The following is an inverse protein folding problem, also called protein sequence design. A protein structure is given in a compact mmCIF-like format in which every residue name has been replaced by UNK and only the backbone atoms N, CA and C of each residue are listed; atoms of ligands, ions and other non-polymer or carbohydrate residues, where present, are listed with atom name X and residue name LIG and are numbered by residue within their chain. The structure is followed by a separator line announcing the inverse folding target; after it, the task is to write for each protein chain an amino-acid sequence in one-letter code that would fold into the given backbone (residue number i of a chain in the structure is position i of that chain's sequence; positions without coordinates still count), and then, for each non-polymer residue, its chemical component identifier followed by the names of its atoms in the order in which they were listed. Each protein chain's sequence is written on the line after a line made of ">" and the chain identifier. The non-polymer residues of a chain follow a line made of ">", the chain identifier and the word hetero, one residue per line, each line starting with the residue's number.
data_IF_166325846585
#
_entry.id   IF_166325846585
#
_cell.length_a   1.000
_cell.length_b   1.000
_cell.length_c   1.000
_cell.angle_alpha   90.00
_cell.angle_beta   90.00
_cell.angle_gamma   90.00
#
_symmetry.space_group_name_H-M   'P 1'
#
loop_
_entity.id
_entity.type
_entity.pdbx_description
1 polymer ?
#
# COMPACT_ATOMS: atom_id res chain seq x y z
N UNK A 1 18.50 -15.82 -8.40
CA UNK A 1 19.16 -14.86 -9.03
C UNK A 1 18.62 -15.02 -10.67
N UNK A 2 19.01 -16.09 -11.56
CA UNK A 2 18.42 -16.09 -12.36
C UNK A 2 16.97 -16.02 -13.49
N UNK A 3 16.68 -16.57 -12.33
CA UNK A 3 14.77 -16.92 -12.68
C UNK A 3 13.88 -15.46 -12.19
N UNK A 4 14.61 -14.51 -11.44
CA UNK A 4 14.41 -13.43 -10.81
C UNK A 4 14.42 -12.51 -12.26
N UNK A 5 15.98 -12.49 -13.01
CA UNK A 5 15.64 -11.72 -13.87
C UNK A 5 15.38 -12.53 -15.10
N UNK A 6 15.35 -13.20 -15.54
CA UNK A 6 13.75 -14.26 -16.17
C UNK A 6 12.66 -13.84 -16.24
N UNK A 7 11.79 -13.70 -14.91
CA UNK A 7 10.91 -12.62 -14.98
C UNK A 7 10.87 -11.63 -15.15
N UNK A 8 11.71 -10.59 -14.85
CA UNK A 8 11.28 -9.71 -15.03
C UNK A 8 11.45 -9.44 -16.71
N UNK A 9 12.17 -10.12 -17.59
CA UNK A 9 12.44 -9.97 -18.98
C UNK A 9 11.25 -10.64 -19.45
N UNK A 10 10.48 -11.45 -19.12
CA UNK A 10 9.09 -12.14 -19.44
C UNK A 10 8.12 -11.19 -19.32
N UNK A 11 8.04 -10.59 -18.12
CA UNK A 11 7.36 -9.52 -17.56
C UNK A 11 7.29 -8.08 -19.05
N UNK A 12 8.79 -7.69 -18.92
CA UNK A 12 9.30 -6.86 -20.20
C UNK A 12 8.39 -7.24 -21.61
N UNK A 13 8.38 -8.08 -22.19
CA UNK A 13 8.42 -8.59 -23.46
C UNK A 13 6.83 -9.02 -23.60
N UNK A 14 6.36 -9.62 -22.67
CA UNK A 14 5.16 -10.34 -22.80
C UNK A 14 3.91 -9.18 -22.67
N UNK A 15 2.84 -8.83 -23.05
CA UNK A 15 1.52 -8.04 -23.04
C UNK A 15 1.13 -8.69 -21.58
N UNK A 16 0.93 -7.94 -20.68
CA UNK A 16 0.28 -8.34 -19.23
C UNK A 16 -0.92 -9.39 -19.62
N UNK A 17 -1.66 -9.35 -20.71
CA UNK A 17 -2.91 -10.62 -21.43
C UNK A 17 -2.20 -11.56 -21.28
N UNK A 18 -1.02 -12.06 -22.40
CA UNK A 18 -0.37 -13.32 -22.50
C UNK A 18 0.23 -13.46 -21.00
N UNK A 19 0.53 -12.58 -20.71
CA UNK A 19 1.36 -13.31 -19.42
C UNK A 19 0.18 -13.93 -18.49
N UNK A 20 -1.16 -13.13 -18.14
CA UNK A 20 -2.17 -13.59 -17.41
C UNK A 20 -2.61 -14.64 -17.95
N UNK A 21 -2.66 -15.28 -19.46
CA UNK A 21 -3.50 -16.63 -20.02
C UNK A 21 -2.54 -17.31 -19.89
N UNK A 22 -0.81 -17.26 -20.12
CA UNK A 22 -0.32 -18.40 -19.15
C UNK A 22 -0.11 -18.95 -17.50
N UNK A 23 -0.18 -18.08 -17.47
CA UNK A 23 -0.75 -17.91 -16.00
C UNK A 23 -1.62 -18.91 -15.27
N UNK A 24 -2.62 -18.44 -16.27
CA UNK A 24 -4.36 -19.16 -16.26
C UNK A 24 -4.15 -20.84 -16.30
N UNK A 25 -3.85 -20.99 -17.81
CA UNK A 25 -3.34 -22.29 -18.02
C UNK A 25 -2.13 -23.33 -17.15
N UNK A 26 -1.26 -22.65 -16.50
CA UNK A 26 -0.72 -22.94 -15.86
C UNK A 26 -1.13 -23.71 -14.19
N UNK A 27 -2.34 -22.60 -14.17
CA UNK A 27 -2.90 -22.94 -13.18
C UNK A 27 -4.09 -23.86 -12.82
N UNK A 28 -4.60 -23.50 -14.38
CA UNK A 28 -5.47 -25.35 -14.64
C UNK A 28 -4.86 -26.21 -14.78
N UNK A 29 -3.76 -26.56 -15.19
CA UNK A 29 -2.96 -27.53 -15.73
C UNK A 29 -2.69 -28.40 -14.45
N UNK A 30 -2.10 -28.06 -13.06
CA UNK A 30 -2.10 -28.15 -12.13
C UNK A 30 -3.30 -28.75 -11.15
N UNK A 31 -4.38 -28.59 -11.46
CA UNK A 31 -5.70 -29.15 -10.46
C UNK A 31 -6.18 -28.16 -9.48
N UNK A 32 -5.20 -26.94 -8.96
CA UNK A 32 -5.57 -26.41 -7.74
C UNK A 32 -6.47 -25.47 -8.08
N UNK A 33 -8.23 -25.57 -7.59
CA UNK A 33 -8.89 -24.34 -7.64
C UNK A 33 -8.45 -23.86 -5.99
N UNK A 34 -7.92 -22.96 -6.02
CA UNK A 34 -7.63 -21.96 -4.66
C UNK A 34 -9.17 -20.52 -5.04
N UNK A 35 -10.07 -20.62 -5.43
CA UNK A 35 -11.28 -19.77 -5.52
C UNK A 35 -11.50 -20.49 -4.40
N UNK A 36 -12.16 -21.48 -3.70
CA UNK A 36 -12.53 -22.12 -3.15
C UNK A 36 -12.33 -21.78 -1.33
N UNK A 37 -11.01 -21.99 -1.58
CA UNK A 37 -10.43 -21.40 -0.36
C UNK A 37 -10.92 -19.62 -0.04
N UNK A 38 -11.22 -19.03 -0.73
CA UNK A 38 -11.18 -17.64 -0.07
C UNK A 38 -12.56 -16.81 -0.31
N UNK A 39 -14.23 -17.85 -0.88
CA UNK A 39 -14.75 -17.47 -0.63
C UNK A 39 -15.57 -17.77 1.06
N UNK A 40 -15.02 -18.46 1.49
CA UNK A 40 -14.97 -18.61 2.84
C UNK A 40 -14.02 -17.31 3.55
N UNK A 41 -15.58 -16.19 4.21
CA UNK A 41 -14.40 -14.79 4.68
C UNK A 41 -13.31 -15.74 5.92
N UNK A 42 -11.80 -15.22 5.59
CA UNK A 42 -10.93 -15.80 6.16
C UNK A 42 -11.26 -15.15 7.93
N UNK A 43 -10.91 -15.88 8.76
CA UNK A 43 -11.15 -15.96 10.50
C UNK A 43 -9.70 -14.69 10.66
N UNK A 44 -10.51 -13.55 11.16
CA UNK A 44 -10.02 -12.19 11.96
C UNK A 44 -8.34 -12.69 12.40
N UNK A 45 -7.54 -12.60 11.94
CA UNK A 45 -6.32 -12.71 12.43
C UNK A 45 -5.73 -11.56 12.26
N UNK A 46 -6.00 -10.93 13.65
CA UNK A 46 -4.83 -9.33 13.44
C UNK A 46 -3.87 -10.00 14.05
N UNK A 47 -2.08 -9.40 13.99
CA UNK A 47 -1.31 -9.80 13.94
C UNK A 47 -0.69 -9.23 15.58
N UNK A 48 -0.39 -10.08 16.35
CA UNK A 48 -0.10 -9.44 17.80
C UNK A 48 1.57 -8.73 17.60
N UNK A 49 1.66 -7.99 18.35
CA UNK A 49 3.52 -7.26 18.61
C UNK A 49 4.06 -8.15 17.93
N UNK A 50 4.77 -9.26 18.56
CA UNK A 50 5.51 -10.71 18.70
C UNK A 50 5.43 -11.25 17.13
N UNK A 51 4.20 -11.19 16.75
CA UNK A 51 3.98 -11.52 15.10
C UNK A 51 5.08 -11.01 14.46
N UNK A 52 4.48 -9.26 14.51
CA UNK A 52 5.42 -8.22 13.51
C UNK A 52 7.18 -8.49 14.01
N UNK A 53 7.30 -8.59 15.48
CA UNK A 53 8.74 -8.71 15.68
C UNK A 53 9.37 -9.63 15.07
N UNK A 54 8.79 -10.83 15.41
CA UNK A 54 9.63 -12.39 15.36
C UNK A 54 9.01 -13.23 14.15
N UNK A 55 7.39 -12.82 13.81
CA UNK A 55 6.90 -13.66 12.99
C UNK A 55 7.53 -13.78 11.94
N UNK A 56 7.09 -15.07 11.00
CA UNK A 56 7.30 -15.43 9.82
C UNK A 56 6.94 -14.60 8.83
N UNK A 57 7.68 -14.13 8.02
CA UNK A 57 7.43 -13.26 6.77
C UNK A 57 6.72 -13.84 5.88
N UNK A 58 6.53 -14.80 5.97
CA UNK A 58 5.23 -15.75 4.86
C UNK A 58 4.00 -15.88 5.26
N UNK A 59 3.72 -15.43 6.86
CA UNK A 59 2.82 -15.67 7.62
C UNK A 59 2.03 -14.48 6.80
N UNK A 60 0.44 -15.16 6.79
CA UNK A 60 -0.63 -13.93 5.91
C UNK A 60 -1.80 -14.02 7.51
N UNK A 61 -1.74 -12.73 7.17
CA UNK A 61 -3.09 -12.12 8.30
C UNK A 61 -4.12 -11.54 7.43
N UNK A 62 -4.91 -11.38 7.99
CA UNK A 62 -6.79 -11.57 7.60
C UNK A 62 -6.42 -9.97 8.66
N UNK A 63 -6.75 -8.49 7.96
CA UNK A 63 -6.76 -7.37 8.81
C UNK A 63 -7.55 -6.79 8.61
N UNK A 64 -8.84 -6.63 9.47
CA UNK A 64 -10.05 -5.77 9.18
C UNK A 64 -9.55 -4.06 8.65
N UNK A 65 -11.19 -4.18 7.51
CA UNK A 65 -10.49 -3.19 6.36
C UNK A 65 -10.58 -1.54 7.21
N UNK A 66 -10.90 -1.39 8.55
CA UNK A 66 -10.92 -0.32 9.22
C UNK A 66 -9.78 0.16 10.09
N UNK A 67 -8.86 -1.17 10.04
CA UNK A 67 -7.65 -0.84 10.20
C UNK A 67 -6.30 -1.04 9.33
N UNK A 68 -6.85 -0.58 8.00
CA UNK A 68 -5.88 -0.73 6.98
C UNK A 68 -5.76 0.95 6.23
N UNK A 69 -4.80 1.62 6.28
CA UNK A 69 -4.57 2.94 6.03
C UNK A 69 -3.31 2.73 4.87
N UNK A 70 -3.48 3.54 3.59
CA UNK A 70 -3.29 4.48 2.69
C UNK A 70 -2.18 5.89 3.11
N UNK A 71 -0.79 6.10 2.77
CA UNK A 71 -0.53 7.06 3.09
C UNK A 71 -1.01 8.52 3.24
N UNK A 72 -0.87 9.16 4.35
CA UNK A 72 -1.79 10.62 4.26
C UNK A 72 -2.98 9.69 5.41
N UNK A 73 -2.74 8.90 6.24
CA UNK A 73 -3.88 8.23 7.05
C UNK A 73 -5.05 8.27 6.51
N UNK A 74 -5.43 8.00 5.40
CA UNK A 74 -6.58 7.68 4.25
C UNK A 74 -7.00 5.87 4.76
N UNK A 75 -8.31 5.57 5.62
CA UNK A 75 -8.01 4.79 5.30
C UNK A 75 -9.04 4.05 4.14
N UNK A 76 -8.89 2.85 3.76
CA UNK A 76 -9.14 2.28 2.62
C UNK A 76 -10.90 2.25 2.27
N UNK A 77 -11.92 1.88 3.25
CA UNK A 77 -13.26 2.33 3.28
C UNK A 77 -13.71 3.89 3.50
N UNK A 78 -12.95 4.73 2.87
CA UNK A 78 -12.90 6.57 3.44
C UNK A 78 -13.36 6.71 1.57
N UNK A 79 -13.76 7.82 1.36
CA UNK A 79 -14.05 8.75 0.52
C UNK A 79 -13.22 9.74 -0.10
N UNK A 80 -12.11 9.43 0.94
CA UNK A 80 -10.74 10.40 0.75
C UNK A 80 -9.60 9.74 0.04
N UNK A 81 -10.19 8.43 0.24
CA UNK A 81 -8.82 7.74 -0.17
C UNK A 81 -9.37 7.52 -1.39
N UNK A 82 -7.76 7.51 -2.76
CA UNK A 82 -8.50 7.67 -4.22
C UNK A 82 -8.63 7.22 -5.46
N UNK A 83 -8.59 5.86 -4.53
CA UNK A 83 -9.25 4.56 -5.15
C UNK A 83 -10.08 3.95 -4.94
N UNK A 84 -10.93 4.31 -3.60
CA UNK A 84 -12.47 4.33 -3.14
C UNK A 84 -12.98 5.09 -3.98
N UNK A 85 -12.58 6.46 -4.25
CA UNK A 85 -13.39 7.23 -5.07
C UNK A 85 -13.43 7.17 -6.63
N UNK A 86 -12.18 6.77 -6.88
CA UNK A 86 -12.44 5.95 -8.69
C UNK A 86 -13.52 5.16 -8.43
N UNK A 87 -13.26 4.06 -7.75
CA UNK A 87 -14.38 2.78 -7.83
C UNK A 87 -16.18 3.04 -7.37
N UNK A 88 -15.99 4.22 -6.57
CA UNK A 88 -17.78 4.54 -6.46
C UNK A 88 -17.84 5.22 -7.42
N UNK A 89 -16.84 6.62 -7.45
CA UNK A 89 -17.77 7.79 -8.21
C UNK A 89 -17.35 7.95 -9.85
N UNK A 90 -15.92 6.72 -10.49
CA UNK A 90 -15.57 6.90 -11.23
C UNK A 90 -14.22 8.24 -11.78
N UNK A 91 -14.03 7.90 -13.07
CA UNK A 91 -12.63 8.54 -13.28
C UNK A 91 -12.55 10.05 -13.31
N UNK A 92 -13.91 10.63 -13.75
CA UNK A 92 -14.03 12.20 -13.42
C UNK A 92 -13.89 12.80 -12.19
N UNK A 93 -14.18 11.78 -11.01
CA UNK A 93 -14.14 12.11 -9.28
C UNK A 93 -12.42 11.61 -9.03
N UNK A 94 -11.62 10.71 -10.16
CA UNK A 94 -10.93 10.58 -9.57
C UNK A 94 -9.54 11.31 -9.96
N UNK A 95 -9.97 11.80 -11.09
CA UNK A 95 -8.73 13.30 -11.59
C UNK A 95 -9.25 14.39 -10.63
N UNK A 96 -10.21 14.57 -10.22
CA UNK A 96 -10.70 16.13 -9.80
C UNK A 96 -9.93 15.95 -8.42
N UNK A 97 -10.11 14.93 -7.76
CA UNK A 97 -8.96 14.56 -6.15
C UNK A 97 -7.58 14.96 -6.88
N UNK A 98 -6.91 14.48 -7.56
CA UNK A 98 -5.70 14.83 -7.55
C UNK A 98 -5.29 16.42 -8.50
N UNK A 99 -6.35 17.06 -9.12
CA UNK A 99 -6.07 18.25 -9.17
C UNK A 99 -6.65 19.28 -7.47
N UNK A 100 -7.35 18.45 -7.10
CA UNK A 100 -7.75 19.40 -6.04
C UNK A 100 -6.94 19.05 -4.60
N UNK A 101 -6.44 18.05 -4.63
CA UNK A 101 -5.40 17.21 -3.48
C UNK A 101 -3.88 17.17 -3.41
N UNK A 102 -2.76 18.42 -3.21
CA UNK A 102 -1.72 18.91 -4.19
C UNK A 102 -0.64 19.37 -3.04
N UNK A 103 -1.34 17.95 -1.87
CA UNK A 103 0.06 18.64 -0.55
C UNK A 103 1.82 18.90 -1.17
N UNK A 104 2.46 19.69 -0.55
CA UNK A 104 4.00 20.47 -0.95
C UNK A 104 4.90 19.39 -0.03
N UNK A 105 3.97 18.96 1.00
CA UNK A 105 5.23 17.79 2.12
C UNK A 105 4.37 17.11 2.64
N UNK A 106 4.60 16.31 3.88
CA UNK A 106 4.62 15.18 4.51
C UNK A 106 3.68 15.82 5.21
N UNK A 107 3.33 16.71 6.29
CA UNK A 107 2.52 17.39 6.76
C UNK A 107 1.27 17.95 6.05
N UNK A 108 1.36 18.74 5.17
CA UNK A 108 -0.22 18.65 4.51
C UNK A 108 -0.58 17.54 3.89
N UNK A 109 -0.03 16.69 3.92
CA UNK A 109 -0.82 15.47 3.11
C UNK A 109 -1.31 14.69 4.28
N UNK A 110 -0.83 14.88 5.33
CA UNK A 110 -1.38 14.05 6.61
C UNK A 110 -2.48 15.46 6.95
N UNK A 111 -2.82 16.69 7.01
CA UNK A 111 -3.61 17.83 7.34
C UNK A 111 -3.63 17.75 8.57
N UNK A 112 -1.83 18.15 8.79
CA UNK A 112 -1.22 18.72 10.49
C UNK A 112 -1.26 20.00 10.29
N UNK A 113 -1.16 20.59 11.21
CA UNK A 113 -1.26 22.04 11.11
C UNK A 113 0.85 22.12 10.97
N UNK A 114 0.29 22.93 10.52
CA UNK A 114 2.15 23.97 10.16
C UNK A 114 2.26 24.71 10.88
N UNK A 115 2.69 25.16 12.48
CA UNK A 115 3.25 26.15 13.51
C UNK A 115 4.11 26.89 12.32
N UNK A 116 3.65 28.04 11.93
CA UNK A 116 4.68 29.17 11.24
C UNK A 116 5.66 29.16 12.05
N UNK A 117 6.52 28.96 12.99
CA UNK A 117 8.32 28.60 13.11
C UNK A 117 8.92 27.45 12.01
N UNK A 118 8.68 26.61 11.70
CA UNK A 118 9.32 25.22 11.83
C UNK A 118 9.35 26.06 9.71
N UNK A 119 10.20 26.71 9.34
CA UNK A 119 10.91 26.64 8.23
C UNK A 119 12.01 25.67 7.84
N UNK A 120 12.47 24.60 8.05
CA UNK A 120 13.20 23.51 8.16
C UNK A 120 12.47 22.56 7.23
N UNK A 121 11.19 22.10 7.07
CA UNK A 121 10.79 21.66 6.38
C UNK A 121 10.95 22.19 4.39
N UNK A 122 11.88 21.65 4.11
CA UNK A 122 12.41 22.20 3.09
C UNK A 122 11.49 21.41 2.10
N UNK A 123 10.34 22.07 1.71
CA UNK A 123 9.90 21.42 0.22
C UNK A 123 10.00 20.42 -0.10
N UNK A 124 8.94 19.75 -0.12
CA UNK A 124 8.80 18.70 -1.13
C UNK A 124 9.25 17.10 -0.20
N UNK A 125 9.84 17.42 1.13
CA UNK A 125 9.76 15.91 1.72
C UNK A 125 8.54 14.89 2.19
N UNK A 126 8.11 14.50 1.29
CA UNK A 126 7.35 13.27 1.84
C UNK A 126 7.36 11.92 3.11
N UNK A 127 8.67 11.69 3.12
CA UNK A 127 8.70 10.95 3.99
C UNK A 127 8.21 10.86 5.52
N UNK A 128 7.92 9.41 5.66
CA UNK A 128 7.25 9.53 6.84
C UNK A 128 7.98 9.57 8.28
N UNK A 129 8.01 10.56 9.28
CA UNK A 129 8.37 10.12 10.74
C UNK A 129 9.44 9.26 10.96
N UNK A 130 9.22 8.14 10.66
CA UNK A 130 9.72 6.78 11.17
C UNK A 130 10.43 5.93 10.24
N UNK A 131 10.33 7.11 8.65
CA UNK A 131 11.38 6.04 7.70
C UNK A 131 12.41 6.86 7.53
N UNK A 132 13.94 6.13 7.37
CA UNK A 132 15.28 6.63 6.73
C UNK A 132 14.88 7.21 5.54
N UNK A 133 15.65 8.30 5.27
CA UNK A 133 15.37 9.12 3.48
C UNK A 133 16.23 7.87 2.68
N UNK A 134 17.35 7.75 2.86
CA UNK A 134 17.34 6.58 1.71
C UNK A 134 16.46 5.41 1.73
N UNK A 135 15.50 4.90 2.35
CA UNK A 135 14.68 3.92 2.31
C UNK A 135 13.48 4.32 1.36
N UNK A 136 13.52 5.42 0.94
CA UNK A 136 12.53 6.05 -0.06
C UNK A 136 13.09 6.73 -1.26
N UNK A 137 14.11 5.96 -1.60
CA UNK A 137 14.82 6.02 -3.17
C UNK A 137 13.18 5.24 -4.07
N UNK A 138 12.66 6.29 -4.31
CA UNK A 138 11.39 5.83 -5.40
C UNK A 138 12.12 5.39 -7.00
N UNK A 139 11.92 4.16 -6.88
CA UNK A 139 12.11 3.44 -8.20
C UNK A 139 10.74 3.92 -8.94
N UNK A 140 10.81 4.59 -9.82
CA UNK A 140 9.30 4.82 -10.67
C UNK A 140 8.92 3.25 -11.15
N UNK A 141 7.54 3.75 -10.97
CA UNK A 141 6.93 2.26 -11.19
C UNK A 141 6.98 2.12 -12.74
N UNK A 142 6.64 1.18 -13.20
CA UNK A 142 6.82 0.90 -14.81
C UNK A 142 7.82 1.84 -15.88
N UNK A 143 8.98 2.69 -15.08
CA UNK A 143 9.28 3.64 -16.34
C UNK A 143 9.30 4.93 -16.07
N UNK A 144 7.70 5.17 -15.28
CA UNK A 144 7.82 6.61 -14.88
C UNK A 144 8.34 6.94 -13.36
N UNK A 145 9.15 7.76 -13.64
CA UNK A 145 9.79 8.94 -12.53
C UNK A 145 8.66 9.09 -11.09
N UNK A 146 9.37 9.25 -10.41
CA UNK A 146 8.92 10.62 -9.17
C UNK A 146 8.04 11.80 -9.76
N UNK A 147 8.68 12.06 -10.73
CA UNK A 147 8.23 13.33 -11.69
C UNK A 147 6.84 13.21 -11.57
N UNK A 148 6.30 12.35 -12.35
CA UNK A 148 4.87 11.75 -12.56
C UNK A 148 4.26 12.03 -11.45
N UNK A 149 4.25 11.79 -10.50
CA UNK A 149 3.31 12.10 -9.35
C UNK A 149 3.39 11.07 -8.55
N UNK A 150 2.97 11.11 -7.18
CA UNK A 150 2.06 9.88 -5.71
C UNK A 150 0.96 9.31 -6.25
N UNK A 151 0.91 8.38 -6.09
CA UNK A 151 -0.49 7.79 -6.30
C UNK A 151 -1.45 7.87 -5.05
N UNK A 152 -0.72 8.60 -4.05
CA UNK A 152 -1.97 8.90 -3.18
C UNK A 152 -2.51 10.43 -2.74
N UNK A 153 -1.91 11.46 -3.85
CA UNK A 153 -2.09 12.97 -4.25
C UNK A 153 -2.00 13.51 -5.13
N UNK A 154 -1.33 14.29 -5.76
CA UNK A 154 -1.42 15.39 -7.24
C UNK A 154 -0.20 16.26 -6.63
N UNK A 155 0.19 16.73 -7.63
CA UNK A 155 -0.65 16.34 -9.43
C UNK A 155 0.10 14.91 -9.59
N UNK A 156 -0.63 14.22 -10.36
CA UNK A 156 -0.46 13.32 -11.13
C UNK A 156 0.06 14.00 -12.79
N UNK A 157 1.04 13.25 -13.72
CA UNK A 157 0.85 13.21 -15.47
C UNK A 157 -0.35 12.43 -15.55
N UNK A 158 -0.33 12.83 -16.96
CA UNK A 158 -1.42 12.16 -17.49
C UNK A 158 -1.24 10.95 -17.81
N UNK A 159 -0.23 10.10 -18.06
CA UNK A 159 0.37 8.93 -18.23
C UNK A 159 0.55 8.28 -16.93
N UNK A 160 0.64 8.98 -15.83
CA UNK A 160 0.65 7.96 -14.23
C UNK A 160 -0.63 8.13 -14.26
N UNK A 161 -1.76 9.13 -14.05
CA UNK A 161 -3.37 8.79 -14.14
C UNK A 161 -3.70 7.65 -15.13
N UNK A 162 -3.67 7.58 -16.09
CA UNK A 162 -3.98 6.53 -17.23
C UNK A 162 -3.49 4.96 -16.59
N UNK A 163 -2.24 4.99 -15.69
CA UNK A 163 -1.80 3.80 -15.64
C UNK A 163 -2.58 3.18 -13.85
N UNK A 164 -2.73 4.25 -13.18
CA UNK A 164 -3.08 4.10 -11.68
C UNK A 164 -4.94 3.47 -12.48
N UNK A 165 -5.60 4.41 -13.16
CA UNK A 165 -6.52 4.05 -14.21
C UNK A 165 -6.62 2.18 -14.52
N UNK A 166 -5.64 2.51 -14.84
CA UNK A 166 -5.36 0.91 -15.85
C UNK A 166 -5.62 -0.31 -14.99
N UNK A 167 -4.69 0.07 -13.72
CA UNK A 167 -4.03 -0.79 -12.73
C UNK A 167 -5.53 -1.08 -11.90
N UNK A 168 -6.38 -0.25 -11.69
CA UNK A 168 -7.39 -0.55 -10.88
C UNK A 168 -8.65 -0.97 -12.01
N UNK A 169 -8.81 -0.87 -13.28
CA UNK A 169 -9.78 -1.29 -14.16
C UNK A 169 -9.67 -2.82 -14.01
N UNK A 170 -8.06 -3.00 -14.46
CA UNK A 170 -7.59 -4.72 -14.41
C UNK A 170 -7.81 -5.38 -13.61
N UNK A 171 -7.41 -5.03 -12.19
CA UNK A 171 -7.41 -5.32 -10.95
C UNK A 171 -8.61 -5.82 -10.74
N UNK A 172 -9.74 -4.96 -10.92
CA UNK A 172 -10.99 -4.98 -10.38
C UNK A 172 -11.62 -6.47 -11.12
N UNK A 173 -11.00 -6.45 -12.71
CA UNK A 173 -11.96 -7.28 -13.66
C UNK A 173 -11.31 -8.38 -13.31
N UNK A 174 -10.22 -8.68 -12.81
CA UNK A 174 -9.42 -9.85 -12.33
C UNK A 174 -10.21 -10.77 -11.42
N UNK A 175 -10.27 -9.70 -10.35
CA UNK A 175 -10.93 -10.12 -8.95
C UNK A 175 -12.49 -10.33 -9.14
N UNK A 176 -13.21 -9.82 -9.86
CA UNK A 176 -14.70 -10.35 -10.45
C UNK A 176 -14.32 -11.77 -11.00
N UNK A 177 -13.45 -11.96 -11.80
CA UNK A 177 -13.43 -13.34 -12.68
C UNK A 177 -13.24 -14.46 -11.90
N UNK A 178 -11.87 -13.91 -11.48
CA UNK A 178 -10.87 -15.20 -10.84
C UNK A 178 -10.81 -15.45 -9.68
N UNK A 179 -11.88 -14.28 -8.86
CA UNK A 179 -11.40 -14.43 -7.09
C UNK A 179 -10.15 -13.69 -6.90
N UNK A 180 -10.15 -13.88 -5.89
CA UNK A 180 -8.26 -13.71 -5.27
C UNK A 180 -7.17 -14.85 -5.65
N UNK A 181 -6.29 -14.32 -6.39
CA UNK A 181 -5.49 -15.66 -6.65
C UNK A 181 -4.72 -15.53 -6.33
N UNK A 182 -3.85 -16.46 -5.48
CA UNK A 182 -2.52 -16.34 -4.55
C UNK A 182 -1.77 -17.21 -5.23
N UNK A 183 -1.00 -16.94 -5.32
CA UNK A 183 0.34 -17.36 -6.60
C UNK A 183 1.00 -18.62 -5.11
N UNK A 184 1.08 -19.73 -5.19
CA UNK A 184 1.51 -21.06 -4.84
C UNK A 184 2.56 -21.71 -5.41
N UNK A 185 2.28 -21.77 -7.08
CA UNK A 185 3.16 -22.83 -7.95
C UNK A 185 4.86 -22.57 -7.48
N UNK A 186 4.78 -21.61 -6.78
CA UNK A 186 6.81 -21.09 -6.55
C UNK A 186 7.03 -20.60 -5.28
N UNK A 187 7.30 -21.39 -4.10
CA UNK A 187 7.69 -20.69 -3.18
C UNK A 187 8.56 -19.82 -2.87
N UNK A 188 9.34 -19.68 -3.91
CA UNK A 188 10.50 -18.75 -3.80
C UNK A 188 10.14 -17.40 -4.74
N UNK A 189 8.65 -17.05 -5.53
CA UNK A 189 8.21 -16.02 -5.65
C UNK A 189 7.26 -15.35 -4.73
N UNK A 190 7.69 -14.08 -4.62
CA UNK A 190 7.07 -13.30 -3.52
C UNK A 190 5.34 -13.04 -4.25
N UNK A 191 5.02 -13.65 -2.92
CA UNK A 191 3.04 -13.81 -2.93
C UNK A 191 2.98 -12.41 -3.64
N UNK A 192 1.54 -12.31 -4.50
CA UNK A 192 1.10 -10.96 -4.98
C UNK A 192 -0.10 -10.14 -3.83
N UNK A 193 0.19 -10.83 -2.85
CA UNK A 193 -0.05 -10.23 -1.39
C UNK A 193 0.26 -8.62 -1.17
N UNK A 194 -0.94 -8.58 -0.98
CA UNK A 194 -0.64 -6.63 -0.23
C UNK A 194 0.34 -6.99 0.70
N UNK A 195 0.97 -6.01 1.15
CA UNK A 195 1.94 -5.77 2.35
C UNK A 195 2.16 -4.57 2.82
N UNK A 196 1.84 -4.71 4.21
CA UNK A 196 1.72 -3.79 5.68
C UNK A 196 2.99 -3.75 6.60
N UNK A 197 3.18 -2.89 7.62
CA UNK A 197 3.49 -2.40 8.31
C UNK A 197 2.93 -1.96 9.30
N UNK A 198 2.64 -2.48 10.63
CA UNK A 198 2.38 -2.28 12.15
C UNK A 198 2.46 -0.89 12.89
N UNK A 199 1.11 -0.18 13.25
CA UNK A 199 1.46 0.84 13.97
C UNK A 199 0.95 0.46 15.02
N UNK A 200 1.99 0.60 16.76
CA UNK A 200 0.90 0.33 17.48
C UNK A 200 0.90 1.59 18.65
N UNK A 201 0.17 2.08 19.40
CA UNK A 201 0.03 3.19 20.26
C UNK A 201 0.28 2.59 22.10
N UNK A 202 0.78 3.24 22.62
CA UNK A 202 1.33 3.32 24.05
C UNK A 202 -0.44 2.38 24.43
N UNK A 203 -1.74 2.80 24.59
CA UNK A 203 -2.46 2.26 24.26
C UNK A 203 -2.84 0.74 24.25
N UNK A 204 -1.75 -0.13 23.41
CA UNK A 204 -2.25 -1.12 22.66
C UNK A 204 -2.55 -0.97 21.43
N UNK A 205 -3.40 -0.17 21.13
CA UNK A 205 -4.07 0.29 19.90
C UNK A 205 -3.31 0.16 18.81
N UNK A 206 -3.79 -0.94 17.56
CA UNK A 206 -2.94 -0.96 16.53
C UNK A 206 -3.57 -0.59 14.88
N UNK A 207 -2.80 -0.06 14.02
CA UNK A 207 -3.27 0.12 12.79
C UNK A 207 -2.39 -0.25 11.61
N UNK A 208 -2.63 -0.35 10.43
CA UNK A 208 -2.15 -1.16 9.34
C UNK A 208 -1.59 0.07 8.08
N UNK A 209 -0.29 0.36 8.11
CA UNK A 209 0.03 1.17 6.61
C UNK A 209 0.22 0.33 5.30
N UNK A 210 -0.58 0.28 4.45
CA UNK A 210 -0.52 -0.32 3.80
C UNK A 210 0.70 0.20 2.34
N UNK A 211 2.08 -0.57 1.86
CA UNK A 211 3.31 0.03 1.56
C UNK A 211 3.26 -0.64 0.35
N UNK A 212 2.36 -2.01 -0.46
CA UNK A 212 2.52 -2.33 -1.82
C UNK A 212 0.67 -3.28 -1.67
N UNK A 213 0.27 -3.22 -3.38
CA UNK A 213 -0.85 -3.96 -3.20
C UNK A 213 -2.15 -3.01 -3.26
N UNK A 214 -1.88 -1.82 -3.18
CA UNK A 214 -2.66 -0.62 -2.94
C UNK A 214 -3.99 -0.71 -3.80
N UNK A 215 -4.37 -1.19 -4.63
CA UNK A 215 -5.34 -1.06 -5.87
C UNK A 215 -6.21 -2.60 -5.74
N UNK A 216 -5.51 -3.54 -4.90
CA UNK A 216 -5.69 -5.18 -4.99
C UNK A 216 -6.67 -4.90 -3.47
N UNK A 217 -6.30 -3.97 -2.45
CA UNK A 217 -7.29 -3.56 -0.99
C UNK A 217 -8.11 -3.24 -1.47
N UNK A 218 -7.53 -1.92 -2.20
CA UNK A 218 -8.59 -0.98 -2.51
C UNK A 218 -10.13 -1.77 -3.73
N UNK A 219 -9.81 -2.64 -4.32
CA UNK A 219 -10.63 -3.43 -4.76
C UNK A 219 -11.63 -4.38 -4.47
N UNK A 220 -11.14 -5.22 -3.00
CA UNK A 220 -11.66 -5.97 -2.55
C UNK A 220 -12.46 -5.30 -1.85
N UNK A 221 -11.76 -4.52 -0.97
CA UNK A 221 -12.68 -3.45 -0.34
C UNK A 221 -14.26 -2.83 -0.96
N UNK A 222 -13.79 -2.65 -1.91
CA UNK A 222 -14.98 -1.78 -3.21
C UNK A 222 -16.12 -3.61 -3.08
N UNK A 223 -15.48 -5.16 -3.29
CA UNK A 223 -16.12 -5.80 -3.62
C UNK A 223 -16.79 -6.70 -2.48
N UNK A 224 -16.43 -6.01 -1.52
CA UNK A 224 -17.59 -5.91 0.16
C UNK A 224 -16.76 -6.72 0.60
N UNK A 225 -15.58 -6.80 0.63
CA UNK A 225 -14.44 -7.67 1.32
C UNK A 225 -14.36 -6.45 2.93
N UNK A 226 -14.79 -7.69 4.04
CA UNK A 226 -14.37 -6.83 5.17
C UNK A 226 -13.02 -7.31 6.33
N UNK A 227 -12.17 -8.13 5.68
CA UNK A 227 -10.96 -8.52 5.93
C UNK A 227 -10.04 -8.97 5.09
N UNK A 228 -9.13 -8.26 5.07
CA UNK A 228 -7.90 -8.70 3.35
C UNK A 228 -7.03 -9.37 4.39
N UNK A 229 -6.73 -10.18 3.43
CA UNK A 229 -5.10 -11.27 3.65
C UNK A 229 -4.28 -10.25 3.31
N UNK A 230 -3.05 -9.87 4.22
CA UNK A 230 -2.10 -9.14 4.15
C UNK A 230 -0.74 -10.04 4.29
N UNK A 231 0.40 -9.30 4.26
CA UNK A 231 1.82 -9.96 5.02
C UNK A 231 2.51 -8.47 5.02
N UNK A 232 3.21 -8.76 6.23
CA UNK A 232 4.40 -7.92 6.77
C UNK A 232 5.40 -7.50 4.90
N UNK A 233 5.89 -6.51 5.18
CA UNK A 233 7.14 -5.74 4.37
C UNK A 233 8.47 -6.41 4.78
N UNK A 234 8.73 -7.09 3.94
CA UNK A 234 10.29 -7.10 4.43
C UNK A 234 11.69 -6.28 4.06
N UNK A 235 10.91 -4.90 3.16
CA UNK A 235 12.04 -4.24 3.89
C UNK A 235 11.76 -2.50 4.66
N UNK A 236 11.12 -2.80 5.05
CA UNK A 236 10.67 -2.15 6.09
C UNK A 236 10.43 -2.49 7.54
N UNK A 237 10.82 -1.67 8.63
CA UNK A 237 10.39 -2.33 10.20
C UNK A 237 8.89 -2.70 9.83
N UNK A 238 8.89 -4.09 10.48
CA UNK A 238 7.39 -4.34 10.39
C UNK A 238 6.47 -3.56 11.36
N UNK A 239 7.20 -3.21 12.23
CA UNK A 239 6.45 -1.99 13.69
C UNK A 239 6.87 -0.82 13.71
N UNK A 240 5.98 -0.05 14.06
CA UNK A 240 6.25 1.38 14.50
C UNK A 240 5.79 1.44 15.53
N UNK A 241 6.51 1.81 16.62
CA UNK A 241 5.92 1.90 17.88
C UNK A 241 5.99 3.84 18.73
N UNK A 242 4.64 3.80 19.36
CA UNK A 242 4.45 5.31 19.48
C UNK A 242 5.41 5.87 20.34
N UNK A 243 5.77 5.33 21.89
CA UNK A 243 6.74 5.24 22.70
C UNK A 243 8.33 5.47 21.98
N UNK A 244 8.19 4.81 20.19
CA UNK A 244 9.51 5.42 20.17
C UNK A 244 10.01 6.52 19.37
N UNK A 245 8.82 7.41 19.53
CA UNK A 245 8.39 8.67 18.55
C UNK A 245 9.63 9.76 18.78
N UNK A 246 10.50 9.79 20.07
CA UNK A 246 11.88 10.72 19.91
C UNK A 246 12.99 10.09 19.20
N UNK A 247 12.93 8.50 19.27
CA UNK A 247 13.87 7.78 18.11
C UNK A 247 13.88 7.73 16.84
N UNK A 248 12.26 8.10 16.26
CA UNK A 248 12.22 7.87 14.77
C UNK A 248 12.93 8.79 14.42
N UNK A 249 13.63 8.66 12.78
CA UNK A 249 14.92 8.90 11.91
C UNK A 249 14.42 10.33 11.71
N UNK A 250 13.08 10.89 11.27
CA UNK A 250 12.77 12.14 10.81
C UNK A 250 12.93 13.10 12.23
N UNK A 251 12.78 12.40 13.28
CA UNK A 251 12.67 13.32 14.66
C UNK A 251 14.12 13.79 14.84
N UNK A 252 15.17 12.74 14.81
CA UNK A 252 15.94 12.58 15.49
C UNK A 252 16.99 13.71 14.53
N UNK A 253 16.61 13.82 13.00
CA UNK A 253 17.89 14.36 12.19
C UNK A 253 16.72 16.10 11.97
N UNK A 254 15.56 16.01 13.24
CA UNK A 254 14.94 17.85 13.20
C UNK A 254 14.34 17.70 11.41
N UNK A 255 13.69 16.86 10.99
CA UNK A 255 12.93 17.24 10.24
C UNK A 255 11.65 17.49 10.12
N UNK A 256 11.19 16.88 11.98
CA UNK A 256 10.11 16.59 12.40
C UNK A 256 10.46 17.52 14.21
N UNK A 257 9.16 17.67 14.83
CA UNK A 257 9.44 17.52 15.92
C UNK A 257 8.49 16.33 16.51
N UNK A 258 8.88 15.87 17.90
CA UNK A 258 7.69 14.84 18.11
C UNK A 258 6.47 15.42 18.24
N UNK A 259 5.68 16.79 18.04
CA UNK A 259 4.38 16.43 18.15
C UNK A 259 3.88 16.25 16.70
N UNK A 260 4.73 16.92 15.95
CA UNK A 260 3.96 16.93 14.17
C UNK A 260 4.45 15.17 13.81
N UNK A 261 5.77 14.61 14.60
CA UNK A 261 5.41 12.97 14.10
C UNK A 261 4.14 12.13 14.77
N UNK A 262 4.12 12.45 16.40
CA UNK A 262 2.84 11.92 16.75
C UNK A 262 1.35 12.35 15.94
N UNK A 263 1.49 13.57 15.73
CA UNK A 263 0.45 14.17 14.69
C UNK A 263 -0.02 13.38 13.48
N UNK A 264 0.96 12.90 12.89
CA UNK A 264 1.59 11.95 11.77
C UNK A 264 0.75 10.72 12.03
N UNK A 265 1.61 10.49 13.09
CA UNK A 265 1.11 8.38 13.67
C UNK A 265 -0.34 8.79 13.97
N UNK A 266 -0.94 9.83 14.62
CA UNK A 266 -2.62 9.68 15.18
C UNK A 266 -3.19 9.44 13.32
N UNK A 267 -2.81 10.04 12.55
CA UNK A 267 -3.74 10.31 11.16
C UNK A 267 -3.93 8.32 10.70
N UNK A 268 -3.33 7.92 11.70
CA UNK A 268 -3.42 5.92 11.01
C UNK A 268 -3.98 5.46 12.15
N UNK A 269 -5.02 5.95 13.29
CA UNK A 269 -5.84 5.40 14.02
C UNK A 269 -7.58 6.52 13.93
#
# INVERSE_FOLDING_TARGET
>A
MLLYKLKKLIVAILPPVIFNLGQIFLYKLNGKDIRKSINEEPEVRVPLERDATFGDFNKIYNIPVDKLFHYGGQCFNSPEQPFYNYLHYGEDSFKKYYENYQPNNCLEAHKVNIDNNYSKLQNSNFTLPWHNESAVKYKGEFGLSHHHGHSAFGPLSKQKLKLEIFRIKTCLQSLKKNGYIQWQLFPKIESDLPRCYMLKKISGECSFHVVSGKHRVACMVYLGWKNIPIKFDISLSRIVLEEDCAKWPGVINGCYNENQALDIFNKYF
#
